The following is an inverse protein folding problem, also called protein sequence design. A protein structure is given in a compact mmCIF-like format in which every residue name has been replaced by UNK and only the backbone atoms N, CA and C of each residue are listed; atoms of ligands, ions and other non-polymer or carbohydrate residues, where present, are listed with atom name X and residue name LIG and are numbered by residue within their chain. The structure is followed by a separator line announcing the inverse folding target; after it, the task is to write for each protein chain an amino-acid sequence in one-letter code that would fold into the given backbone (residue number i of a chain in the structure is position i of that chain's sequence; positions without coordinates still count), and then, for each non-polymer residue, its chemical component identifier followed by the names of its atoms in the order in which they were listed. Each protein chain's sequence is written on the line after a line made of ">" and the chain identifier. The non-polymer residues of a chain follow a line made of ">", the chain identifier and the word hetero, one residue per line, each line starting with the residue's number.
data_IF_157785985604
#
_entry.id   IF_157785985604
#
_cell.length_a   1.000
_cell.length_b   1.000
_cell.length_c   1.000
_cell.angle_alpha   90.00
_cell.angle_beta   90.00
_cell.angle_gamma   90.00
#
_symmetry.space_group_name_H-M   'P 1'
#
loop_
_entity.id
_entity.type
_entity.pdbx_description
1 polymer ?
#
# COMPACT_ATOMS: atom_id res chain seq x y z
N UNK A 1 40.08 -20.77 65.93
CA UNK A 1 39.98 -21.37 64.89
C UNK A 1 38.36 -20.83 64.66
N UNK A 2 38.31 -19.74 63.79
CA UNK A 2 38.13 -19.65 62.93
C UNK A 2 37.21 -20.72 61.90
N UNK A 3 36.34 -20.57 61.12
CA UNK A 3 36.01 -19.34 60.10
C UNK A 3 34.30 -18.99 60.07
N UNK A 4 33.90 -17.77 59.80
CA UNK A 4 33.39 -17.17 59.23
C UNK A 4 32.36 -17.30 57.94
N UNK A 5 30.92 -17.06 57.71
CA UNK A 5 30.62 -16.40 56.75
C UNK A 5 30.59 -17.27 55.28
N UNK A 6 29.12 -17.20 54.58
CA UNK A 6 28.34 -15.84 54.80
C UNK A 6 26.41 -16.39 53.93
N UNK A 7 26.06 -15.92 54.68
CA UNK A 7 24.55 -15.80 53.40
C UNK A 7 25.10 -15.63 52.24
N UNK A 8 24.28 -16.04 50.44
CA UNK A 8 24.70 -15.67 49.56
C UNK A 8 23.59 -16.81 48.71
N UNK A 9 22.14 -16.43 48.36
CA UNK A 9 21.41 -16.69 47.81
C UNK A 9 21.80 -16.00 46.34
N UNK A 10 22.89 -16.49 45.51
CA UNK A 10 22.56 -16.32 44.02
C UNK A 10 21.68 -17.48 43.51
N UNK A 11 20.43 -16.54 43.25
CA UNK A 11 19.56 -17.25 42.20
C UNK A 11 20.42 -17.21 41.01
N UNK A 12 20.96 -18.08 40.41
CA UNK A 12 21.32 -18.24 39.05
C UNK A 12 20.11 -17.84 37.93
N UNK A 13 20.35 -16.33 37.68
CA UNK A 13 19.94 -16.13 36.86
C UNK A 13 20.03 -16.84 35.42
N UNK A 14 18.89 -17.58 35.30
CA UNK A 14 18.91 -17.92 33.68
C UNK A 14 19.26 -16.86 33.00
N UNK A 15 20.64 -16.87 32.17
CA UNK A 15 20.55 -16.27 30.77
C UNK A 15 19.42 -16.87 30.14
N UNK A 16 18.60 -16.69 29.73
CA UNK A 16 17.74 -16.79 28.53
C UNK A 16 18.84 -16.20 27.16
N UNK A 17 19.66 -16.47 27.05
CA UNK A 17 20.43 -15.94 25.13
C UNK A 17 19.05 -15.94 24.70
N UNK A 18 18.44 -15.26 23.96
CA UNK A 18 18.04 -15.63 22.64
C UNK A 18 18.43 -16.66 21.84
N UNK A 19 17.67 -18.52 22.10
CA UNK A 19 18.71 -18.99 20.77
C UNK A 19 17.87 -18.05 19.60
N UNK A 20 18.90 -18.25 18.61
CA UNK A 20 19.17 -17.46 17.20
C UNK A 20 17.90 -17.93 16.63
N UNK A 21 16.85 -18.82 16.80
CA UNK A 21 16.33 -19.52 16.25
C UNK A 21 15.14 -19.21 16.77
N UNK A 22 15.02 -18.07 17.17
CA UNK A 22 13.62 -17.05 17.66
C UNK A 22 13.43 -15.69 17.16
N UNK A 23 14.40 -15.61 16.35
CA UNK A 23 14.54 -14.36 15.23
C UNK A 23 13.75 -14.50 14.04
N UNK A 24 13.65 -15.81 13.54
CA UNK A 24 13.31 -16.74 12.50
C UNK A 24 11.61 -16.35 11.91
N UNK A 25 11.29 -16.39 13.34
CA UNK A 25 9.91 -16.46 13.34
C UNK A 25 8.94 -15.02 13.32
N UNK A 26 8.19 -15.03 12.19
CA UNK A 26 7.59 -13.91 12.25
C UNK A 26 7.79 -12.15 12.53
N UNK A 27 9.49 -12.06 12.08
CA UNK A 27 9.37 -10.79 12.11
C UNK A 27 8.37 -10.22 11.01
N UNK A 28 7.62 -8.36 11.69
CA UNK A 28 7.07 -7.80 11.07
C UNK A 28 7.96 -6.94 9.96
N UNK A 29 7.49 -7.00 9.05
CA UNK A 29 8.44 -5.92 7.23
C UNK A 29 8.01 -4.49 7.93
N UNK A 30 9.13 -4.09 8.35
CA UNK A 30 8.81 -2.34 8.85
C UNK A 30 8.32 -1.35 7.58
N UNK A 31 9.13 -2.11 6.43
CA UNK A 31 8.96 -1.30 5.22
C UNK A 31 7.69 -1.26 4.70
N UNK A 32 6.84 -2.20 5.26
CA UNK A 32 5.49 -2.73 4.51
C UNK A 32 4.43 -1.99 5.43
N UNK A 33 3.26 -1.34 4.80
CA UNK A 33 2.35 -0.80 5.80
C UNK A 33 1.07 -1.81 6.24
N UNK A 34 0.34 -1.28 6.96
CA UNK A 34 0.26 -2.61 7.87
C UNK A 34 -1.32 -2.49 6.29
N UNK A 35 -1.90 -3.57 6.43
CA UNK A 35 -3.06 -4.50 5.45
C UNK A 35 -4.11 -3.14 5.40
N UNK A 36 -4.26 -2.89 6.66
CA UNK A 36 -5.37 -1.96 6.95
C UNK A 36 -5.45 -0.65 7.02
N UNK A 37 -3.92 -0.19 6.93
CA UNK A 37 -3.61 1.13 6.64
C UNK A 37 -3.85 1.51 4.99
N UNK A 38 -3.55 0.22 4.30
CA UNK A 38 -3.43 0.39 2.64
C UNK A 38 -4.97 0.06 2.12
N UNK A 39 -5.99 -0.40 2.79
CA UNK A 39 -7.07 -0.30 2.24
C UNK A 39 -7.69 1.10 2.96
N UNK A 40 -7.50 1.81 4.17
CA UNK A 40 -8.33 2.98 4.10
C UNK A 40 -7.44 4.10 3.24
N UNK A 41 -5.99 3.46 2.93
CA UNK A 41 -5.55 4.52 2.00
C UNK A 41 -6.25 4.49 0.47
N UNK A 42 -6.70 3.15 0.26
CA UNK A 42 -7.36 3.14 -1.40
C UNK A 42 -8.90 3.73 -1.28
N UNK A 43 -8.92 3.64 -0.04
CA UNK A 43 -11.01 3.64 0.03
C UNK A 43 -11.23 4.98 0.50
N UNK A 44 -10.37 5.90 1.47
CA UNK A 44 -10.49 7.17 1.80
C UNK A 44 -9.49 8.35 0.69
N UNK A 45 -8.38 8.10 0.52
CA UNK A 45 -7.47 9.22 -0.19
C UNK A 45 -7.52 9.03 -1.30
N UNK A 46 -7.21 8.28 -1.98
CA UNK A 46 -6.94 7.46 -3.13
C UNK A 46 -8.70 7.63 -3.86
N UNK A 47 -9.54 7.08 -3.91
CA UNK A 47 -11.08 7.18 -4.01
C UNK A 47 -11.23 8.50 -4.05
N UNK A 48 -11.20 9.07 -3.69
CA UNK A 48 -11.87 10.42 -3.29
C UNK A 48 -10.77 11.32 -4.68
N UNK A 49 -9.64 11.13 -4.80
CA UNK A 49 -8.87 11.64 -5.70
C UNK A 49 -8.96 11.19 -7.23
N UNK A 50 -9.34 9.99 -7.31
CA UNK A 50 -9.77 9.13 -8.36
C UNK A 50 -11.08 9.83 -8.81
N UNK A 51 -11.80 10.00 -8.38
CA UNK A 51 -13.33 10.64 -7.80
C UNK A 51 -12.86 12.47 -8.93
N UNK A 52 -12.17 12.81 -8.58
CA UNK A 52 -12.03 14.21 -8.84
C UNK A 52 -11.55 14.71 -9.91
N UNK A 53 -10.69 13.67 -10.35
CA UNK A 53 -9.87 13.51 -11.27
C UNK A 53 -10.72 12.89 -12.62
N UNK A 54 -11.66 12.17 -12.72
CA UNK A 54 -12.84 11.44 -13.54
C UNK A 54 -13.71 12.38 -13.54
N UNK A 55 -14.05 13.23 -12.75
CA UNK A 55 -15.25 13.95 -12.71
C UNK A 55 -14.26 15.45 -13.81
N UNK A 56 -13.43 15.82 -13.73
CA UNK A 56 -12.85 17.00 -14.98
C UNK A 56 -13.08 16.03 -16.23
N UNK A 57 -12.30 14.49 -16.23
CA UNK A 57 -11.72 13.80 -17.62
C UNK A 57 -13.41 13.28 -17.75
N UNK A 58 -14.64 13.12 -17.20
CA UNK A 58 -16.01 12.81 -17.96
C UNK A 58 -16.34 14.08 -18.54
N UNK A 59 -16.02 15.30 -18.19
CA UNK A 59 -16.85 16.94 -19.18
C UNK A 59 -15.76 17.05 -20.69
N UNK A 60 -14.73 16.36 -20.84
CA UNK A 60 -14.21 16.70 -21.52
C UNK A 60 -14.67 15.82 -23.07
N UNK A 61 -14.44 16.87 -24.32
CA UNK A 61 -14.82 16.19 -25.69
C UNK A 61 -14.02 14.94 -26.01
N UNK A 62 -14.74 14.04 -26.23
CA UNK A 62 -13.73 13.27 -26.87
C UNK A 62 -12.84 13.33 -28.55
N UNK A 63 -13.45 14.49 -29.27
CA UNK A 63 -12.81 15.25 -29.60
C UNK A 63 -11.30 15.92 -29.76
N UNK A 64 -11.07 15.93 -28.03
CA UNK A 64 -9.58 16.67 -27.37
C UNK A 64 -8.42 15.97 -27.56
N UNK A 65 -7.63 16.76 -28.36
CA UNK A 65 -6.24 15.90 -28.96
C UNK A 65 -5.38 15.27 -27.40
N UNK A 66 -5.92 15.78 -26.22
CA UNK A 66 -5.41 15.39 -24.80
C UNK A 66 -5.97 13.66 -24.44
N UNK A 67 -7.52 13.47 -25.14
CA UNK A 67 -8.17 12.98 -24.43
C UNK A 67 -7.79 11.00 -24.53
N UNK A 68 -7.14 10.69 -25.82
CA UNK A 68 -6.65 9.11 -25.60
C UNK A 68 -5.52 9.00 -24.61
N UNK A 69 -4.40 9.92 -24.25
CA UNK A 69 -3.61 9.96 -23.49
C UNK A 69 -4.34 10.01 -21.85
N UNK A 70 -5.33 10.49 -21.74
CA UNK A 70 -6.07 10.53 -20.55
C UNK A 70 -6.91 9.06 -19.91
N UNK A 71 -7.46 8.77 -21.36
CA UNK A 71 -8.22 7.47 -21.77
C UNK A 71 -6.94 6.13 -21.22
N UNK A 72 -6.27 6.19 -21.87
CA UNK A 72 -5.19 5.29 -21.68
C UNK A 72 -4.46 5.08 -19.85
N UNK A 73 -4.70 6.80 -19.75
CA UNK A 73 -4.04 7.05 -17.77
C UNK A 73 -4.92 5.68 -17.33
N UNK A 74 -6.41 6.66 -17.53
CA UNK A 74 -7.45 5.74 -16.57
C UNK A 74 -7.67 4.06 -16.77
N UNK A 75 -7.27 3.68 -17.89
CA UNK A 75 -7.12 2.52 -18.24
C UNK A 75 -6.31 1.57 -17.70
N UNK A 76 -4.97 2.22 -17.30
CA UNK A 76 -4.15 1.64 -16.70
C UNK A 76 -4.23 1.74 -15.16
N UNK A 77 -4.70 2.60 -14.68
CA UNK A 77 -5.40 2.82 -13.89
C UNK A 77 -6.28 0.94 -12.80
N UNK A 78 -7.32 1.02 -13.73
CA UNK A 78 -8.17 0.29 -13.21
C UNK A 78 -7.12 -1.41 -13.73
N UNK A 79 -6.26 -1.02 -14.36
CA UNK A 79 -5.44 -2.62 -14.43
C UNK A 79 -4.55 -2.81 -12.77
N UNK A 80 -4.49 -1.61 -13.05
CA UNK A 80 -3.27 -1.25 -11.49
C UNK A 80 -4.40 -1.91 -10.30
N UNK A 81 -5.36 -1.13 -10.52
CA UNK A 81 -6.45 -1.47 -9.38
C UNK A 81 -6.58 -3.00 -9.08
N UNK A 82 -7.19 -4.03 -10.48
CA UNK A 82 -7.13 -4.92 -10.51
C UNK A 82 -6.03 -6.15 -9.75
N UNK A 83 -5.09 -5.47 -10.24
CA UNK A 83 -3.99 -6.08 -9.79
C UNK A 83 -3.55 -6.14 -8.22
N UNK A 84 -3.84 -5.09 -7.62
CA UNK A 84 -3.86 -4.92 -6.28
C UNK A 84 -4.89 -6.43 -5.67
N UNK A 85 -6.15 -5.97 -6.24
CA UNK A 85 -6.87 -7.48 -5.87
C UNK A 85 -6.83 -8.75 -6.01
N UNK A 86 -6.17 -8.88 -7.18
CA UNK A 86 -5.29 -10.32 -7.37
C UNK A 86 -4.59 -10.52 -6.96
N UNK A 87 -3.49 -9.61 -6.69
CA UNK A 87 -2.54 -10.05 -5.03
C UNK A 87 -3.20 -9.99 -3.73
N UNK A 88 -3.86 -9.35 -3.52
CA UNK A 88 -4.38 -9.23 -1.93
C UNK A 88 -5.20 -10.49 -2.07
N UNK A 89 -5.99 -11.30 -3.31
CA UNK A 89 -6.94 -12.82 -2.52
C UNK A 89 -6.57 -13.99 -3.85
N UNK A 90 -5.90 -13.44 -4.23
CA UNK A 90 -5.65 -14.95 -5.43
C UNK A 90 -6.82 -14.66 -6.34
N UNK A 91 -7.85 -14.01 -6.45
CA UNK A 91 -9.15 -13.93 -7.11
C UNK A 91 -9.23 -14.10 -8.50
N UNK A 92 -9.54 -15.24 -9.43
CA UNK A 92 -9.46 -15.56 -10.00
C UNK A 92 -10.66 -14.87 -10.71
N UNK A 93 -11.32 -14.07 -11.44
CA UNK A 93 -12.56 -13.49 -12.85
C UNK A 93 -13.68 -12.96 -11.96
N UNK A 94 -13.96 -12.14 -12.23
CA UNK A 94 -14.41 -11.18 -12.48
C UNK A 94 -15.25 -9.98 -13.62
N UNK A 95 -15.95 -10.46 -14.11
CA UNK A 95 -16.58 -9.58 -15.46
C UNK A 95 -16.40 -8.48 -15.21
N UNK A 96 -15.42 -7.13 -15.83
CA UNK A 96 -15.71 -6.13 -15.27
C UNK A 96 -16.52 -5.69 -16.51
N UNK A 97 -16.74 -4.43 -15.96
CA UNK A 97 -17.92 -3.26 -17.33
C UNK A 97 -16.99 -2.68 -18.03
N UNK A 98 -17.66 -2.79 -19.40
CA UNK A 98 -16.66 -2.24 -20.64
C UNK A 98 -16.93 -0.79 -20.26
N UNK A 99 -17.85 0.11 -19.84
CA UNK A 99 -18.04 1.39 -19.72
C UNK A 99 -16.77 2.02 -18.44
N UNK A 100 -15.80 2.90 -19.09
CA UNK A 100 -14.82 3.23 -17.94
C UNK A 100 -15.00 3.95 -16.82
N UNK A 101 -16.16 4.20 -16.74
CA UNK A 101 -16.38 5.20 -15.15
C UNK A 101 -17.18 4.09 -14.28
N UNK A 102 -17.87 3.12 -15.30
CA UNK A 102 -18.45 1.91 -14.03
C UNK A 102 -16.99 1.03 -13.88
N UNK A 103 -16.35 1.23 -14.65
CA UNK A 103 -15.19 -0.09 -14.27
C UNK A 103 -14.31 0.91 -13.23
N UNK A 104 -13.66 1.98 -13.44
CA UNK A 104 -13.13 2.46 -12.41
C UNK A 104 -13.64 2.15 -10.90
N UNK A 105 -15.19 2.47 -10.81
CA UNK A 105 -15.90 2.28 -9.16
C UNK A 105 -15.92 0.95 -8.82
N UNK A 106 -16.34 -0.01 -9.98
CA UNK A 106 -16.04 -1.30 -9.92
C UNK A 106 -14.45 -1.92 -9.02
N UNK A 107 -13.35 -1.54 -9.79
CA UNK A 107 -12.21 -1.85 -9.58
C UNK A 107 -11.76 -1.27 -8.61
N UNK A 108 -12.54 -0.12 -8.15
CA UNK A 108 -11.75 0.42 -6.52
C UNK A 108 -12.66 -0.38 -5.42
N UNK A 109 -14.14 -0.84 -5.29
CA UNK A 109 -14.61 -1.51 -4.57
C UNK A 109 -13.84 -3.02 -4.66
N UNK A 110 -13.55 -3.51 -5.78
CA UNK A 110 -13.16 -4.90 -5.69
C UNK A 110 -11.54 -4.99 -5.00
N UNK A 111 -11.04 -3.65 -5.57
CA UNK A 111 -9.11 -3.62 -4.51
C UNK A 111 -9.63 -3.68 -3.03
N UNK A 112 -10.66 -2.92 -2.93
CA UNK A 112 -10.83 -2.21 -0.98
C UNK A 112 -11.35 -3.40 -0.67
N UNK A 113 -12.12 -3.98 -1.04
CA UNK A 113 -13.12 -5.39 -0.71
C UNK A 113 -11.81 -6.74 -0.21
N UNK A 114 -10.99 -6.91 -1.23
CA UNK A 114 -9.76 -8.03 -1.25
C UNK A 114 -9.37 -7.29 -0.24
N UNK A 115 -8.55 -6.20 -0.09
CA UNK A 115 -7.66 -5.81 1.02
C UNK A 115 -8.16 -5.79 2.40
N UNK A 116 -9.79 -5.05 1.92
CA UNK A 116 -9.98 -5.64 3.70
C UNK A 116 -10.43 -7.06 4.12
N UNK A 117 -10.53 -7.72 3.59
CA UNK A 117 -10.22 -9.36 3.79
C UNK A 117 -8.83 -9.64 3.61
N UNK A 118 -7.64 -9.23 3.67
CA UNK A 118 -6.73 -9.71 3.97
C UNK A 118 -6.30 -10.08 5.53
N UNK A 119 -5.79 -11.37 6.13
CA UNK A 119 -5.83 -10.86 7.73
C UNK A 119 -4.21 -10.21 7.86
N UNK A 120 -4.75 -9.49 9.16
CA UNK A 120 -3.64 -8.59 9.27
C UNK A 120 -2.77 -9.21 10.32
N UNK A 121 -3.42 -10.46 10.99
CA UNK A 121 -2.41 -11.15 11.87
C UNK A 121 -1.58 -12.05 10.52
N UNK A 122 -1.61 -12.73 10.13
CA UNK A 122 -0.45 -12.98 9.06
C UNK A 122 0.40 -12.00 7.75
N UNK A 123 -0.20 -10.92 7.87
CA UNK A 123 -0.14 -10.26 6.68
C UNK A 123 1.21 -9.48 7.06
N UNK A 124 2.34 -9.01 6.24
CA UNK A 124 3.68 -8.52 6.40
C UNK A 124 4.34 -8.98 7.48
N UNK A 125 4.47 -10.53 7.86
CA UNK A 125 5.12 -10.86 8.75
C UNK A 125 6.16 -12.23 7.68
N UNK A 126 7.32 -12.42 7.50
CA UNK A 126 8.31 -13.36 6.91
C UNK A 126 7.79 -14.39 7.55
N UNK A 127 7.29 -15.64 6.99
CA UNK A 127 7.20 -16.84 7.34
C UNK A 127 8.88 -17.73 7.44
N UNK A 128 9.24 -18.39 8.30
CA UNK A 128 10.65 -19.12 8.03
C UNK A 128 10.42 -19.75 6.88
N UNK A 129 12.19 -19.64 6.73
CA UNK A 129 11.91 -19.88 4.52
C UNK A 129 11.50 -21.55 4.70
N UNK A 130 11.32 -22.41 5.63
CA UNK A 130 10.75 -23.63 5.44
C UNK A 130 9.19 -23.79 5.23
N UNK A 131 8.58 -23.09 4.93
CA UNK A 131 7.42 -22.79 4.39
C UNK A 131 7.23 -22.51 2.87
N UNK A 132 7.89 -22.51 2.28
CA UNK A 132 8.15 -21.77 0.67
C UNK A 132 6.87 -20.94 0.68
N UNK A 133 6.11 -20.19 1.94
CA UNK A 133 5.34 -19.68 1.49
C UNK A 133 6.05 -18.24 1.71
N UNK A 134 5.74 -17.55 0.21
CA UNK A 134 6.24 -15.69 -0.03
C UNK A 134 4.96 -15.01 0.50
N UNK A 135 5.16 -14.26 1.55
CA UNK A 135 4.60 -13.60 1.98
C UNK A 135 4.05 -12.54 0.70
N UNK A 136 2.72 -12.29 0.39
CA UNK A 136 2.49 -11.96 -0.39
C UNK A 136 2.54 -10.11 -0.18
N UNK A 137 2.66 -9.83 1.18
CA UNK A 137 3.08 -8.25 1.23
C UNK A 137 3.96 -7.50 0.14
N UNK A 138 5.16 -7.98 -0.24
CA UNK A 138 5.67 -7.22 -1.21
C UNK A 138 5.27 -6.89 -2.11
N UNK A 139 4.50 -8.32 -2.97
CA UNK A 139 3.69 -7.84 -4.49
C UNK A 139 2.44 -7.11 -4.06
N UNK A 140 1.78 -6.54 -2.98
CA UNK A 140 0.89 -6.48 -2.73
C UNK A 140 1.27 -4.36 -2.49
N UNK A 141 2.06 -4.38 -1.41
CA UNK A 141 2.58 -3.07 -2.13
C UNK A 141 3.20 -2.62 -2.86
N UNK A 142 3.77 -3.49 -3.82
CA UNK A 142 4.39 -3.24 -5.49
C UNK A 142 3.16 -2.09 -6.06
N UNK A 143 1.75 -3.24 -5.94
CA UNK A 143 0.80 -2.83 -6.99
C UNK A 143 -0.03 -1.51 -6.03
N UNK A 144 0.15 -1.40 -4.83
CA UNK A 144 -0.22 -0.09 -4.34
C UNK A 144 0.61 0.90 -5.18
N UNK A 145 1.88 0.59 -4.78
CA UNK A 145 2.89 2.16 -5.43
C UNK A 145 2.59 2.19 -6.76
N UNK A 146 2.38 1.20 -7.36
CA UNK A 146 1.84 1.52 -8.94
C UNK A 146 0.74 2.19 -9.29
N UNK A 147 -0.68 2.00 -8.24
CA UNK A 147 -1.83 3.15 -7.93
C UNK A 147 -1.25 4.19 -7.80
N UNK A 148 -0.75 4.12 -6.71
CA UNK A 148 0.27 5.91 -6.41
C UNK A 148 0.49 6.68 -7.52
N UNK A 149 1.50 5.95 -8.22
CA UNK A 149 2.30 6.49 -9.12
C UNK A 149 1.20 6.86 -10.20
N UNK A 150 -0.11 6.31 -10.81
CA UNK A 150 -0.99 6.54 -12.02
C UNK A 150 -1.42 7.47 -11.73
N UNK A 151 -2.14 7.55 -10.30
CA UNK A 151 -2.79 8.69 -10.08
C UNK A 151 -1.77 10.13 -9.92
N UNK A 152 -0.73 10.00 -9.28
CA UNK A 152 0.43 11.22 -9.85
C UNK A 152 0.77 11.69 -11.07
N UNK A 153 0.75 10.58 -11.65
CA UNK A 153 0.76 10.96 -13.03
C UNK A 153 -0.59 11.52 -13.61
N UNK A 154 -1.50 11.61 -13.69
CA UNK A 154 -3.43 11.84 -13.93
C UNK A 154 -3.53 13.43 -13.63
N UNK A 155 -2.98 13.32 -12.54
CA UNK A 155 -3.04 15.26 -11.26
C UNK A 155 -2.33 15.87 -12.75
N UNK A 156 -1.05 16.10 -13.08
CA UNK A 156 -0.75 17.07 -13.89
C UNK A 156 -1.48 16.70 -15.84
N UNK A 157 -2.03 15.76 -16.00
CA UNK A 157 -2.95 15.61 -17.02
C UNK A 157 -4.20 16.33 -16.57
N UNK A 158 -4.87 16.65 -16.13
CA UNK A 158 -5.94 16.80 -15.42
C UNK A 158 -5.91 18.51 -15.19
N UNK A 159 -5.42 18.47 -14.87
CA UNK A 159 -4.74 20.13 -14.22
C UNK A 159 -4.62 21.07 -15.55
N UNK A 160 -4.40 20.39 -16.80
CA UNK A 160 -4.01 21.12 -18.08
C UNK A 160 -5.64 21.80 -18.62
N UNK A 161 -6.47 21.05 -17.78
CA UNK A 161 -8.41 21.37 -18.05
C UNK A 161 -8.64 22.13 -16.75
N UNK A 162 -8.51 21.67 -15.92
CA UNK A 162 -8.90 22.49 -14.33
C UNK A 162 -7.81 22.57 -13.05
N UNK A 163 -7.11 23.77 -13.38
CA UNK A 163 -5.79 24.56 -12.41
C UNK A 163 -5.74 24.08 -11.10
N UNK A 164 -6.96 24.28 -10.92
CA UNK A 164 -7.65 24.24 -9.12
C UNK A 164 -7.51 22.91 -8.68
N UNK A 165 -7.24 21.67 -9.36
CA UNK A 165 -7.14 20.45 -8.96
C UNK A 165 -5.96 20.56 -7.76
N UNK A 166 -6.32 21.15 -6.36
CA UNK A 166 -5.21 20.89 -5.98
C UNK A 166 -4.69 19.82 -5.23
N UNK A 167 -3.16 19.46 -5.02
CA UNK A 167 -2.47 18.47 -4.00
C UNK A 167 -3.26 18.74 -2.51
N UNK A 168 -3.59 19.75 -2.08
CA UNK A 168 -4.20 19.92 -0.40
C UNK A 168 -5.06 19.07 -0.24
N UNK A 169 -5.64 18.11 -1.24
CA UNK A 169 -6.39 16.76 -1.15
C UNK A 169 -5.53 16.18 0.01
N UNK A 170 -4.38 16.34 0.21
CA UNK A 170 -3.03 15.37 0.98
C UNK A 170 -3.04 15.08 2.11
N UNK A 171 -4.19 15.26 2.95
CA UNK A 171 -4.27 15.23 3.98
C UNK A 171 -4.08 13.86 4.62
N UNK A 172 -3.26 13.70 5.49
CA UNK A 172 -2.57 12.33 5.87
C UNK A 172 -1.25 11.66 5.09
N UNK A 173 -1.02 12.75 4.06
CA UNK A 173 0.46 12.05 3.19
C UNK A 173 1.38 13.35 4.59
N UNK A 174 2.81 12.27 5.27
CA UNK A 174 3.63 13.56 5.90
C UNK A 174 4.03 13.94 5.11
N UNK A 175 3.68 15.73 5.37
CA UNK A 175 4.13 16.71 4.98
C UNK A 175 5.66 16.92 5.48
N UNK A 176 6.69 16.42 4.60
CA UNK A 176 7.69 16.31 4.65
C UNK A 176 7.82 18.23 4.66
N UNK A 177 8.48 19.04 6.16
CA UNK A 177 8.59 20.31 6.98
C UNK A 177 9.68 20.62 5.84
N UNK A 178 10.89 20.24 5.09
CA UNK A 178 11.71 19.85 4.57
C UNK A 178 12.06 18.70 3.06
N UNK A 179 11.94 19.16 2.05
CA UNK A 179 12.72 18.06 1.24
C UNK A 179 13.58 17.60 1.88
N UNK A 180 13.62 16.03 1.32
CA UNK A 180 14.14 15.09 1.33
C UNK A 180 15.53 15.23 0.77
N UNK A 181 16.38 15.93 2.07
CA UNK A 181 17.86 15.60 1.69
C UNK A 181 18.50 14.86 0.63
N UNK A 182 19.13 14.89 -0.50
CA UNK A 182 19.52 14.86 -1.40
C UNK A 182 20.78 13.38 -1.23
N UNK A 183 21.54 13.94 -0.03
CA UNK A 183 22.47 13.13 0.41
C UNK A 183 22.10 11.62 1.96
N UNK A 184 22.56 11.08 1.39
CA UNK A 184 22.45 9.87 2.66
C UNK A 184 23.19 10.11 3.70
N UNK A 185 22.31 9.77 4.98
CA UNK A 185 22.84 10.08 6.20
C UNK A 185 23.73 9.71 6.85
N UNK A 186 25.11 10.67 7.07
CA UNK A 186 26.00 10.12 7.30
C UNK A 186 26.63 9.40 8.55
#
# INVERSE_FOLDING_TARGET
>A
MSTEHGSGEHGLAHTHEPLLETWSHNERMRHIPAAAWMAQKLDGDLRRRIDALWLVYSDIAASDPRHPEMEAAFRALCRALDRVADVARRSRNQHPPNDLGQRISWSLNHAVGNLSAVDADTFGKRLPFQTFERSNAEPLWAAMLTVIQIVQRLVPLVRTFEPDIDERLYEGLVQLREPLRREPIA
#
